data_IF_897313187882
#
_entry.id   IF_897313187882
#
_cell.length_a   1.000
_cell.length_b   1.000
_cell.length_c   1.000
_cell.angle_alpha   90.00
_cell.angle_beta   90.00
_cell.angle_gamma   90.00
#
_symmetry.space_group_name_H-M   'P 1'
#
loop_
_entity.id
_entity.type
_entity.pdbx_description
1 polymer ?
#
# COMPACT_ATOMS: atom_id res chain seq x y z
N UNK A 1 -18.15 9.46 8.52
CA UNK A 1 -18.83 8.26 9.47
C UNK A 1 -19.97 8.02 9.54
N UNK A 2 -20.42 6.67 9.51
CA UNK A 2 -22.44 7.08 9.10
C UNK A 2 -22.49 6.48 10.76
N UNK A 3 -21.59 5.69 11.44
CA UNK A 3 -22.07 4.63 12.61
C UNK A 3 -21.88 5.93 14.29
N UNK A 4 -20.76 6.69 14.26
CA UNK A 4 -19.60 6.70 15.17
C UNK A 4 -19.20 8.40 14.46
N UNK A 5 -18.75 8.81 15.50
CA UNK A 5 -17.83 10.63 16.02
C UNK A 5 -18.87 11.45 15.05
N UNK A 6 -20.04 11.16 15.29
CA UNK A 6 -20.65 12.73 14.81
C UNK A 6 -21.08 13.19 13.55
N UNK A 7 -20.82 11.74 12.87
CA UNK A 7 -21.16 12.35 10.94
C UNK A 7 -19.50 12.56 10.37
N UNK A 8 -18.74 13.08 11.59
CA UNK A 8 -17.24 13.39 10.74
C UNK A 8 -16.62 12.73 10.18
N UNK A 9 -16.27 13.18 8.92
CA UNK A 9 -15.73 12.02 7.57
C UNK A 9 -14.78 10.99 8.07
N UNK A 10 -14.01 10.29 7.21
CA UNK A 10 -13.06 8.86 7.60
C UNK A 10 -11.74 9.96 6.64
N UNK A 11 -11.67 11.05 6.54
CA UNK A 11 -10.40 11.33 5.21
C UNK A 11 -9.97 11.79 7.52
N UNK A 12 -8.60 11.77 7.16
CA UNK A 12 -7.65 11.74 5.94
C UNK A 12 -7.37 10.27 5.13
N UNK A 13 -8.07 9.44 5.64
CA UNK A 13 -7.92 8.22 4.80
C UNK A 13 -9.02 7.45 4.30
N UNK A 14 -9.03 6.70 3.68
CA UNK A 14 -9.94 6.06 3.00
C UNK A 14 -10.76 6.27 1.30
N UNK A 15 -9.80 6.83 0.83
CA UNK A 15 -10.23 7.14 -0.95
C UNK A 15 -10.99 6.04 -1.20
N UNK A 16 -10.44 4.49 -0.70
CA UNK A 16 -11.11 3.31 -1.41
C UNK A 16 -12.93 3.52 -1.34
N UNK A 17 -13.31 3.90 -0.28
CA UNK A 17 -14.43 3.90 -0.22
C UNK A 17 -15.08 4.42 -0.84
N UNK A 18 -14.77 6.04 -1.32
CA UNK A 18 -15.38 6.53 -2.68
C UNK A 18 -15.38 5.55 -3.90
N UNK A 19 -14.23 4.61 -4.24
CA UNK A 19 -14.43 3.92 -5.29
C UNK A 19 -15.76 2.58 -4.60
N UNK A 20 -15.69 2.17 -3.86
CA UNK A 20 -16.35 0.94 -2.97
C UNK A 20 -18.49 2.42 -3.55
N UNK A 21 -18.50 3.20 -3.30
CA UNK A 21 -19.51 4.02 -3.36
C UNK A 21 -19.61 4.16 -4.60
N UNK A 22 -19.13 4.47 -5.62
CA UNK A 22 -19.33 4.21 -7.23
C UNK A 22 -19.89 2.69 -7.94
N UNK A 23 -18.87 1.73 -7.16
CA UNK A 23 -19.86 0.13 -7.35
C UNK A 23 -20.83 0.09 -7.53
N UNK A 24 -21.46 0.86 -6.37
CA UNK A 24 -22.73 0.39 -5.74
C UNK A 24 -23.51 1.06 -6.86
N UNK A 25 -23.63 2.19 -7.80
CA UNK A 25 -24.05 2.71 -8.83
C UNK A 25 -24.63 1.37 -9.79
N UNK A 26 -24.04 0.42 -9.60
CA UNK A 26 -24.31 -0.83 -10.36
C UNK A 26 -25.09 -1.66 -10.22
N UNK A 27 -24.19 -2.03 -9.12
CA UNK A 27 -25.06 -3.20 -7.86
C UNK A 27 -24.15 -3.05 -6.66
N UNK A 28 -25.34 -3.14 -5.33
CA UNK A 28 -25.27 -3.56 -3.79
C UNK A 28 -24.33 -4.94 -3.65
N UNK A 29 -25.15 -5.96 -4.78
CA UNK A 29 -24.62 -7.53 -4.30
C UNK A 29 -23.41 -7.71 -3.81
N UNK A 30 -23.18 -8.76 -2.97
CA UNK A 30 -22.35 -9.17 -2.13
C UNK A 30 -21.20 -9.79 -2.93
N UNK A 31 -21.43 -10.88 -4.15
CA UNK A 31 -20.60 -10.94 -4.86
C UNK A 31 -19.55 -9.98 -5.43
N UNK A 32 -20.68 -8.76 -6.03
CA UNK A 32 -20.06 -7.87 -6.92
C UNK A 32 -19.27 -6.88 -6.13
N UNK A 33 -19.40 -6.73 -4.96
CA UNK A 33 -18.71 -5.63 -3.83
C UNK A 33 -17.32 -5.93 -3.54
N UNK A 34 -17.35 -7.56 -3.24
CA UNK A 34 -16.16 -7.84 -2.65
C UNK A 34 -15.02 -8.66 -4.25
N UNK A 35 -15.55 -7.75 -5.49
CA UNK A 35 -14.24 -8.23 -6.84
C UNK A 35 -12.97 -7.73 -6.51
N UNK A 36 -12.89 -6.39 -6.24
CA UNK A 36 -11.77 -5.88 -5.78
C UNK A 36 -10.49 -6.60 -5.07
N UNK A 37 -11.10 -7.19 -3.71
CA UNK A 37 -10.62 -8.52 -2.66
C UNK A 37 -9.95 -9.42 -3.64
N UNK A 38 -10.87 -10.07 -4.52
CA UNK A 38 -10.91 -11.06 -5.18
C UNK A 38 -9.26 -10.77 -6.24
N UNK A 39 -9.63 -9.86 -6.70
CA UNK A 39 -8.56 -9.34 -8.23
C UNK A 39 -7.38 -8.88 -7.55
N UNK A 40 -7.63 -8.50 -6.03
CA UNK A 40 -6.19 -8.21 -5.02
C UNK A 40 -5.31 -9.71 -5.30
N UNK A 41 -5.89 -10.21 -4.60
CA UNK A 41 -5.52 -11.90 -3.93
C UNK A 41 -4.79 -12.60 -5.68
N UNK A 42 -5.74 -12.60 -6.40
CA UNK A 42 -4.90 -12.96 -7.58
C UNK A 42 -3.58 -12.13 -8.46
N UNK A 43 -4.15 -11.11 -8.11
CA UNK A 43 -2.54 -10.08 -8.29
C UNK A 43 -1.50 -10.47 -7.43
N UNK A 44 -1.89 -10.57 -6.16
CA UNK A 44 -0.53 -10.89 -4.84
C UNK A 44 0.28 -12.13 -5.47
N UNK A 45 -1.15 -13.33 -5.88
CA UNK A 45 -0.22 -14.77 -6.39
C UNK A 45 0.80 -14.81 -7.69
N UNK A 46 -0.17 -13.60 -8.19
CA UNK A 46 0.63 -13.36 -9.88
C UNK A 46 2.56 -12.67 -9.94
N UNK A 47 2.20 -11.90 -8.61
CA UNK A 47 3.39 -11.05 -8.18
C UNK A 47 4.15 -12.19 -7.38
N UNK A 48 3.97 -12.59 -6.38
CA UNK A 48 4.85 -13.26 -5.49
C UNK A 48 5.30 -14.60 -6.32
N UNK A 49 4.37 -15.42 -7.15
CA UNK A 49 4.96 -16.60 -8.05
C UNK A 49 5.98 -16.43 -8.97
N UNK A 50 5.85 -15.26 -9.71
CA UNK A 50 6.69 -14.89 -10.69
C UNK A 50 7.65 -13.66 -10.44
N UNK A 51 6.97 -12.82 -9.42
CA UNK A 51 8.42 -11.85 -9.45
C UNK A 51 9.68 -11.75 -8.00
N UNK A 52 8.16 -12.88 -7.12
CA UNK A 52 9.23 -12.74 -6.10
C UNK A 52 10.07 -13.85 -5.54
N UNK A 53 8.95 -14.78 -5.82
CA UNK A 53 9.91 -16.33 -5.30
C UNK A 53 11.20 -16.71 -6.32
N UNK A 54 11.46 -16.58 -7.45
CA UNK A 54 12.39 -16.31 -8.49
C UNK A 54 13.30 -15.41 -8.01
N UNK A 55 13.41 -13.97 -7.22
CA UNK A 55 14.20 -13.68 -6.73
C UNK A 55 15.16 -13.78 -5.89
N UNK A 56 14.46 -14.68 -4.79
CA UNK A 56 14.78 -14.76 -3.67
C UNK A 56 16.48 -16.18 -4.16
N UNK A 57 16.03 -16.43 -5.18
CA UNK A 57 17.03 -17.78 -5.60
C UNK A 57 17.05 -18.83 -6.60
N UNK A 58 17.72 -19.39 -6.94
CA UNK A 58 17.92 -20.68 -8.06
C UNK A 58 17.18 -21.29 -7.13
N UNK A 59 17.36 -21.69 -6.02
CA UNK A 59 17.07 -22.93 -5.36
C UNK A 59 15.53 -22.86 -4.84
N UNK A 60 15.38 -21.72 -4.19
CA UNK A 60 13.82 -21.54 -4.70
C UNK A 60 13.07 -21.56 -5.64
N UNK A 61 13.46 -21.01 -6.37
CA UNK A 61 12.71 -21.37 -8.12
C UNK A 61 12.40 -22.44 -8.91
N UNK A 62 13.45 -23.13 -7.93
CA UNK A 62 13.35 -24.79 -8.96
C UNK A 62 12.71 -25.63 -8.11
N UNK A 63 12.16 -25.37 -6.95
CA UNK A 63 11.35 -26.03 -5.92
C UNK A 63 9.98 -25.95 -5.80
N UNK A 64 9.68 -26.85 -6.40
CA UNK A 64 8.31 -27.10 -6.46
C UNK A 64 7.47 -27.71 -4.71
N UNK A 65 7.98 -27.80 -3.81
CA UNK A 65 7.04 -27.67 -2.66
C UNK A 65 7.29 -26.20 -2.35
N UNK A 66 8.31 -25.57 -2.14
CA UNK A 66 8.72 -24.23 -2.00
C UNK A 66 7.17 -23.28 -2.87
N UNK A 67 6.68 -23.64 -4.19
CA UNK A 67 5.56 -22.74 -4.25
C UNK A 67 4.65 -23.38 -3.77
N UNK A 68 4.55 -24.76 -3.47
CA UNK A 68 3.36 -25.24 -2.93
C UNK A 68 3.39 -24.77 -1.48
N UNK A 69 4.08 -24.41 -0.82
CA UNK A 69 4.29 -23.72 0.40
C UNK A 69 3.58 -22.47 0.77
N UNK A 70 4.54 -21.22 -0.36
CA UNK A 70 3.90 -20.30 -0.68
C UNK A 70 2.50 -20.10 -0.84
N UNK A 71 1.48 -21.21 -1.91
CA UNK A 71 0.50 -21.03 -2.35
C UNK A 71 -0.18 -21.20 -1.46
N UNK A 72 -0.11 -22.40 -0.52
CA UNK A 72 -0.41 -22.82 0.75
C UNK A 72 -0.71 -21.50 2.62
N UNK A 73 0.61 -21.12 2.13
CA UNK A 73 0.73 -19.91 3.05
C UNK A 73 -0.72 -18.43 2.99
N UNK A 74 -0.51 -18.66 1.63
CA UNK A 74 -1.25 -17.40 1.23
C UNK A 74 -2.84 -17.47 0.97
N UNK A 75 -3.34 -18.89 0.80
CA UNK A 75 -4.35 -19.05 1.27
C UNK A 75 -4.74 -19.00 2.25
N UNK A 76 -4.73 -19.51 3.38
CA UNK A 76 -4.72 -20.01 4.49
C UNK A 76 -4.81 -18.63 5.39
N UNK A 77 -3.65 -17.78 5.17
CA UNK A 77 -3.69 -16.20 5.34
C UNK A 77 -4.72 -15.32 5.03
N UNK A 78 -4.98 -15.32 3.82
CA UNK A 78 -5.90 -14.75 3.08
C UNK A 78 -7.36 -14.94 2.75
N UNK A 79 -7.79 -16.36 3.22
CA UNK A 79 -9.23 -16.70 2.94
C UNK A 79 -9.85 -16.17 4.53
N UNK A 80 -9.38 -16.50 5.81
CA UNK A 80 -9.96 -16.10 6.92
C UNK A 80 -10.02 -14.36 6.91
N UNK A 81 -9.43 -13.58 6.51
CA UNK A 81 -9.21 -12.40 6.50
C UNK A 81 -9.41 -11.15 5.30
N UNK A 82 -8.86 -11.33 3.77
CA UNK A 82 -9.17 -10.41 3.29
C UNK A 82 -10.51 -11.44 2.24
N UNK A 83 -11.08 -11.82 2.85
CA UNK A 83 -12.73 -12.08 2.29
C UNK A 83 -14.05 -11.00 2.11
N UNK A 84 -13.81 -10.02 2.92
CA UNK A 84 -14.83 -8.90 3.00
C UNK A 84 -14.86 -7.83 2.06
N UNK A 85 -15.20 -6.32 2.86
CA UNK A 85 -14.78 -4.99 2.49
C UNK A 85 -13.58 -4.25 2.78
N UNK A 86 -13.19 -4.96 4.17
CA UNK A 86 -12.15 -4.27 4.60
C UNK A 86 -11.29 -4.20 3.83
N UNK A 87 -10.02 -2.93 3.10
CA UNK A 87 -9.29 -3.04 2.40
C UNK A 87 -7.63 -3.40 2.67
N UNK A 88 -7.63 -4.48 3.75
CA UNK A 88 -5.94 -5.35 4.19
C UNK A 88 -6.06 -6.14 3.00
N UNK A 89 -7.04 -6.87 2.10
CA UNK A 89 -6.01 -6.98 0.63
C UNK A 89 -5.79 -6.44 0.13
N UNK A 90 -6.27 -4.90 -0.30
CA UNK A 90 -5.99 -4.02 -0.77
C UNK A 90 -4.33 -3.63 -0.16
N UNK A 91 -3.87 -4.02 1.40
CA UNK A 91 -2.79 -3.02 1.52
C UNK A 91 -2.04 -4.09 1.60
N UNK A 92 -2.36 -5.59 1.36
CA UNK A 92 -1.26 -6.44 1.18
C UNK A 92 -0.96 -6.15 -0.41
N UNK A 93 -1.45 -6.12 -1.45
CA UNK A 93 -1.18 -6.03 -2.64
C UNK A 93 -0.56 -4.85 -2.65
N UNK A 94 -0.72 -3.62 -2.37
CA UNK A 94 0.03 -2.25 -2.31
C UNK A 94 1.31 -2.70 -1.48
N UNK A 95 1.16 -2.79 -0.64
CA UNK A 95 2.76 -3.53 -0.18
C UNK A 95 3.26 -4.49 -0.47
N UNK A 96 3.19 -5.34 -1.21
CA UNK A 96 3.83 -6.44 -2.31
C UNK A 96 4.45 -5.68 -3.77
N UNK A 97 3.66 -4.52 -4.07
CA UNK A 97 3.56 -4.28 -5.50
C UNK A 97 4.85 -2.93 -5.12
N UNK A 98 4.85 -2.44 -3.97
CA UNK A 98 6.04 -2.04 -3.56
C UNK A 98 7.76 -2.51 -3.27
N UNK A 99 7.22 -3.46 -2.72
CA UNK A 99 8.44 -4.38 -2.70
C UNK A 99 9.08 -4.67 -3.84
N UNK A 100 8.16 -5.08 -4.80
CA UNK A 100 8.57 -5.31 -6.29
C UNK A 100 9.09 -4.43 -6.96
N UNK A 101 8.40 -3.32 -6.96
CA UNK A 101 9.13 -2.46 -7.58
C UNK A 101 10.29 -1.74 -6.90
N UNK A 102 10.68 -1.78 -5.48
CA UNK A 102 12.15 -1.86 -5.24
C UNK A 102 13.00 -2.52 -5.34
N UNK A 103 12.84 -4.16 -5.43
CA UNK A 103 13.28 -5.24 -6.14
C UNK A 103 14.17 -4.73 -7.12
N UNK A 104 13.27 -4.45 -8.24
CA UNK A 104 13.47 -4.25 -9.93
C UNK A 104 14.33 -2.82 -10.35
N UNK A 105 13.99 -1.52 -9.03
CA UNK A 105 14.61 -0.62 -8.80
C UNK A 105 16.49 -1.21 -8.93
N UNK A 106 16.73 -1.69 -7.94
CA UNK A 106 17.79 -1.84 -7.27
C UNK A 106 18.96 -2.88 -8.31
N UNK A 107 18.02 -3.67 -9.30
CA UNK A 107 18.30 -4.57 -10.26
C UNK A 107 19.29 -4.04 -10.81
N UNK A 108 18.41 -3.13 -11.62
CA UNK A 108 18.60 -2.24 -13.20
C UNK A 108 19.51 -0.74 -12.52
N UNK A 109 19.54 -0.54 -11.47
CA UNK A 109 19.69 0.80 -11.41
C UNK A 109 18.89 2.14 -11.50
N UNK A 110 18.55 1.39 -12.05
CA UNK A 110 16.85 2.75 -12.68
C UNK A 110 15.72 3.44 -11.38
N UNK A 111 15.76 4.51 -11.84
CA UNK A 111 14.68 5.26 -10.18
C UNK A 111 13.57 5.39 -10.72
N UNK A 112 12.91 5.47 -11.66
CA UNK A 112 11.19 5.32 -12.48
C UNK A 112 10.86 4.21 -11.43
N UNK A 113 11.18 2.80 -10.66
CA UNK A 113 10.38 1.85 -10.34
C UNK A 113 10.61 2.72 -8.82
N UNK A 114 11.51 2.88 -8.14
CA UNK A 114 11.45 3.37 -6.82
C UNK A 114 10.75 4.60 -6.76
N UNK A 115 10.13 5.60 -7.93
CA UNK A 115 9.58 6.70 -7.38
C UNK A 115 7.94 6.19 -8.03
N UNK A 116 7.30 4.91 -8.56
CA UNK A 116 6.47 4.49 -8.59
C UNK A 116 6.43 3.55 -7.11
N UNK A 117 7.30 2.93 -6.90
CA UNK A 117 7.06 2.43 -5.39
C UNK A 117 6.74 3.78 -4.67
N UNK A 118 7.54 5.00 -4.26
CA UNK A 118 7.19 6.07 -3.45
C UNK A 118 5.24 6.14 -3.59
N UNK A 119 5.34 6.40 -4.86
CA UNK A 119 3.47 6.94 -5.23
C UNK A 119 2.42 4.88 -4.78
N UNK A 120 3.04 4.63 -5.20
CA UNK A 120 1.93 3.05 -4.64
C UNK A 120 2.16 3.13 -2.84
N UNK A 121 3.49 3.42 -2.41
CA UNK A 121 3.48 3.04 -0.56
C UNK A 121 2.60 4.53 -0.26
N UNK A 122 2.71 5.58 -0.65
CA UNK A 122 1.89 6.79 -0.50
C UNK A 122 -0.08 6.09 -0.13
N UNK A 123 -0.30 5.97 -1.66
CA UNK A 123 -1.41 5.46 -1.58
C UNK A 123 -2.09 4.68 -0.99
N UNK A 124 -1.50 3.59 -0.48
CA UNK A 124 -1.69 2.36 0.07
C UNK A 124 -1.22 2.84 1.70
N UNK A 125 -0.61 3.96 1.94
CA UNK A 125 -0.91 4.37 3.41
C UNK A 125 -1.96 4.97 3.39
N UNK A 126 -2.62 5.98 2.77
CA UNK A 126 -3.83 6.42 2.10
C UNK A 126 -5.37 5.67 2.50
N UNK A 127 -5.21 4.53 2.35
CA UNK A 127 -5.98 3.55 2.12
C UNK A 127 -6.59 3.76 3.62
N UNK A 128 -6.01 3.18 4.62
CA UNK A 128 -6.12 3.02 6.29
C UNK A 128 -4.93 3.30 6.87
N UNK A 129 -4.79 3.24 8.23
CA UNK A 129 -3.70 3.73 9.31
C UNK A 129 -2.64 2.55 9.19
N UNK A 130 -3.29 1.25 9.03
CA UNK A 130 -2.50 0.11 9.54
C UNK A 130 -1.78 -0.41 7.58
N UNK A 131 -1.97 1.05 6.84
CA UNK A 131 -0.96 0.73 5.29
C UNK A 131 0.55 0.75 5.74
N UNK A 132 0.25 2.10 6.89
CA UNK A 132 2.32 1.78 7.26
C UNK A 132 2.99 0.77 6.93
N UNK A 133 2.48 -0.24 6.40
CA UNK A 133 3.36 -0.95 6.56
C UNK A 133 3.97 -1.31 4.75
N UNK A 134 3.22 -0.36 4.01
CA UNK A 134 4.26 -0.32 2.52
C UNK A 134 5.19 0.39 2.66
N UNK A 135 5.01 1.84 3.68
CA UNK A 135 6.41 2.55 3.95
C UNK A 135 7.61 1.50 4.68
N UNK A 136 7.36 0.67 5.82
CA UNK A 136 8.84 -0.73 6.03
C UNK A 136 8.86 -1.06 4.79
N UNK A 137 8.27 -1.72 3.62
CA UNK A 137 8.90 -1.58 2.52
C UNK A 137 9.92 -1.28 1.60
N UNK A 138 9.60 0.20 1.89
CA UNK A 138 10.02 1.56 1.39
C UNK A 138 11.64 1.58 1.84
N UNK A 139 11.50 1.76 3.45
CA UNK A 139 13.11 1.66 4.73
C UNK A 139 13.79 0.30 4.31
N UNK A 140 13.26 -0.87 3.84
CA UNK A 140 13.91 -2.22 4.25
C UNK A 140 15.28 -2.09 2.46
N UNK A 141 14.82 -0.99 1.52
CA UNK A 141 15.30 -1.16 0.13
C UNK A 141 16.45 0.37 0.26
N UNK A 142 16.43 0.73 1.56
CA UNK A 142 17.38 2.31 1.87
C UNK A 142 17.99 2.13 1.31
N UNK A 143 19.02 1.51 2.49
CA UNK A 143 20.35 1.35 1.79
C UNK A 143 21.38 1.18 0.48
N UNK A 144 20.53 -0.03 -0.49
CA UNK A 144 20.86 -0.14 -1.86
C UNK A 144 20.62 0.90 -2.73
N UNK A 145 18.89 1.66 -2.21
CA UNK A 145 18.49 2.90 -2.90
C UNK A 145 20.04 3.84 -3.09
N UNK A 146 20.46 4.26 -1.67
CA UNK A 146 21.05 5.54 -1.01
C UNK A 146 22.47 5.35 -2.34
N UNK A 147 22.96 4.05 -2.30
CA UNK A 147 24.06 3.65 -2.94
C UNK A 147 23.43 4.17 -4.58
N UNK A 148 22.53 3.75 -5.63
CA UNK A 148 22.14 4.53 -6.76
C UNK A 148 21.61 5.82 -6.85
N UNK A 149 21.32 6.16 -5.84
CA UNK A 149 21.27 7.83 -5.98
C UNK A 149 22.58 8.32 -5.82
N UNK A 150 23.54 8.06 -4.91
CA UNK A 150 24.53 8.87 -5.06
C UNK A 150 25.66 8.66 -5.91
N UNK A 151 25.51 7.32 -6.66
CA UNK A 151 25.98 6.91 -8.02
C UNK A 151 25.29 8.20 -8.89
N UNK A 152 23.97 8.10 -9.38
CA UNK A 152 23.38 8.88 -10.37
C UNK A 152 23.46 10.94 -9.89
N UNK A 153 23.70 10.94 -9.00
CA UNK A 153 23.89 12.26 -8.37
C UNK A 153 24.90 12.57 -9.05
N UNK A 154 26.12 12.13 -9.20
CA UNK A 154 27.59 12.69 -9.79
C UNK A 154 27.38 12.79 -11.61
N UNK A 155 25.85 12.10 -12.39
CA UNK A 155 25.71 12.47 -13.40
C UNK A 155 24.85 13.70 -13.51
N UNK A 156 23.81 13.73 -13.25
CA UNK A 156 22.66 14.99 -13.47
C UNK A 156 22.35 15.93 -12.35
N UNK A 157 22.99 15.98 -10.87
CA UNK A 157 23.27 16.56 -9.47
C UNK A 157 21.99 16.33 -9.10
N UNK A 158 21.62 16.60 -7.75
CA UNK A 158 20.64 16.72 -7.02
C UNK A 158 19.33 17.01 -7.22
N UNK A 159 18.75 18.06 -7.87
CA UNK A 159 18.00 18.33 -8.27
C UNK A 159 16.77 17.57 -8.95
N UNK A 160 17.43 17.04 -9.91
CA UNK A 160 16.59 16.75 -11.05
C UNK A 160 16.26 15.59 -10.13
N UNK A 161 16.92 14.47 -9.62
CA UNK A 161 16.71 13.62 -8.69
C UNK A 161 15.49 13.25 -7.56
N UNK A 162 15.73 14.57 -6.96
CA UNK A 162 14.86 14.97 -5.60
C UNK A 162 13.64 15.48 -6.07
N UNK A 163 13.31 15.92 -6.98
CA UNK A 163 11.82 16.39 -7.32
C UNK A 163 11.22 15.75 -7.94
N UNK A 164 11.61 14.74 -8.71
CA UNK A 164 10.48 13.80 -9.11
C UNK A 164 9.71 12.98 -8.11
N UNK A 165 10.67 12.38 -7.08
CA UNK A 165 10.56 11.85 -5.93
C UNK A 165 9.67 12.69 -5.04
N UNK A 166 9.90 13.68 -4.46
CA UNK A 166 9.14 14.49 -3.78
C UNK A 166 7.32 14.64 -4.42
N UNK A 167 7.75 14.98 -5.50
CA UNK A 167 6.01 15.33 -6.56
C UNK A 167 5.13 13.76 -6.50
N UNK A 168 6.11 12.72 -7.23
CA UNK A 168 5.89 11.79 -6.67
C UNK A 168 5.06 11.32 -5.15
N UNK A 169 5.41 11.50 -3.99
CA UNK A 169 5.51 11.27 -2.82
C UNK A 169 4.55 12.32 -2.04
N UNK A 170 3.63 13.34 -2.65
CA UNK A 170 3.04 14.31 -2.19
C UNK A 170 1.48 14.54 -3.32
N UNK A 171 1.52 13.48 -4.34
CA UNK A 171 0.61 13.44 -5.28
C UNK A 171 -0.90 13.49 -4.08
N UNK A 172 -0.51 12.32 -3.59
CA UNK A 172 -1.31 11.56 -2.52
C UNK A 172 -1.97 12.59 -1.85
N UNK A 173 -2.13 13.76 -1.54
CA UNK A 173 -2.51 14.92 -0.67
C UNK A 173 -3.43 15.26 -1.54
N UNK A 174 -3.60 15.37 -3.05
CA UNK A 174 -4.37 15.67 -4.02
C UNK A 174 -5.47 15.17 -3.84
N UNK A 175 -5.46 13.75 -3.60
CA UNK A 175 -6.95 12.64 -3.07
C UNK A 175 -7.07 12.88 -1.89
N UNK A 176 -6.10 12.79 -0.98
CA UNK A 176 -6.72 12.79 0.33
C UNK A 176 -7.79 14.31 0.38
N UNK A 177 -7.07 15.37 0.32
CA UNK A 177 -7.86 17.14 0.22
C UNK A 177 -8.50 16.78 -0.86
N UNK A 178 -9.07 16.07 -1.68
CA UNK A 178 -10.04 16.79 -2.78
C UNK A 178 -11.49 17.13 -2.34
N UNK A 179 -12.00 16.93 -1.05
CA UNK A 179 -13.24 17.04 -1.23
C UNK A 179 -13.20 17.94 0.70
N UNK A 180 -12.15 17.40 1.43
CA UNK A 180 -12.16 18.48 2.52
C UNK A 180 -10.95 19.16 2.89
N UNK A 181 -10.89 20.53 3.90
CA UNK A 181 -9.87 20.98 4.23
C UNK A 181 -9.13 20.65 4.98
N UNK A 182 -7.89 21.01 5.31
CA UNK A 182 -7.53 20.55 6.38
C UNK A 182 -7.91 20.99 7.81
N UNK A 183 -8.83 22.01 8.19
CA UNK A 183 -9.28 22.11 9.73
C UNK A 183 -10.42 21.51 9.60
N UNK A 184 -10.81 20.77 9.02
CA UNK A 184 -11.97 19.61 8.71
C UNK A 184 -11.45 18.31 9.50
N UNK A 185 -10.19 18.13 8.55
CA UNK A 185 -9.35 16.42 9.02
C UNK A 185 -9.00 16.65 10.40
N UNK A 186 -8.26 17.85 10.65
CA UNK A 186 -7.61 18.20 12.06
C UNK A 186 -8.51 17.99 13.13
N UNK A 187 -10.38 18.64 12.75
CA UNK A 187 -11.27 18.62 13.87
C UNK A 187 -11.72 16.83 13.86
N UNK A 188 -11.84 16.05 12.20
CA UNK A 188 -12.10 14.62 12.70
C UNK A 188 -11.56 14.38 13.41
N UNK A 189 -10.68 14.42 13.56
CA UNK A 189 -8.94 13.37 13.73
C UNK A 189 -9.43 13.44 15.53
N UNK A 190 -9.52 15.08 15.72
CA UNK A 190 -9.39 15.41 17.18
C UNK A 190 -10.52 14.71 17.78
N UNK A 191 -11.68 14.96 17.12
CA UNK A 191 -12.76 13.77 17.61
C UNK A 191 -12.69 12.12 17.78
N UNK A 192 -11.89 11.98 16.88
CA UNK A 192 -11.54 10.66 16.74
C UNK A 192 -10.69 9.89 17.67
N UNK A 193 -9.81 10.87 17.62
CA UNK A 193 -8.87 10.65 19.54
C UNK A 193 -9.46 10.82 20.77
N UNK A 194 -10.39 11.72 21.02
CA UNK A 194 -10.99 12.07 22.26
C UNK A 194 -11.65 11.09 22.87
N UNK A 195 -12.50 10.69 21.28
CA UNK A 195 -13.72 9.62 21.97
C UNK A 195 -13.55 8.55 21.41
N UNK A 196 -12.46 8.03 20.97
CA UNK A 196 -11.83 6.90 20.76
C UNK A 196 -12.54 5.57 20.28
N UNK A 197 -12.17 4.07 20.05
CA UNK A 197 -11.33 3.61 20.86
C UNK A 197 -9.67 4.02 20.75
N UNK A 198 -8.80 4.53 20.92
CA UNK A 198 -7.27 5.28 20.43
C UNK A 198 -6.43 4.31 21.07
N UNK A 199 -5.83 2.89 21.12
CA UNK A 199 -4.96 2.66 22.12
C UNK A 199 -3.29 3.52 21.96
N UNK A 200 -2.48 3.26 23.06
CA UNK A 200 -1.60 3.73 23.20
C UNK A 200 -0.60 2.63 22.75
N UNK A 201 0.56 2.98 22.23
CA UNK A 201 1.63 2.31 21.76
C UNK A 201 1.86 0.65 22.40
N UNK A 202 2.29 1.25 23.59
CA UNK A 202 3.09 -0.17 25.08
C UNK A 202 1.56 -1.21 25.31
N UNK A 203 0.34 -1.01 24.58
CA UNK A 203 -0.80 -1.93 24.96
C UNK A 203 -0.92 -3.04 23.80
N UNK A 204 0.44 -3.34 22.78
CA UNK A 204 0.20 -4.01 21.94
C UNK A 204 0.50 -5.88 22.32
N UNK A 205 0.01 -6.08 23.44
CA UNK A 205 0.90 -7.43 24.13
C UNK A 205 -0.72 -8.34 24.12
#
# INVERSE_FOLDING_TARGET
>A
NYFRWFGSPEDPFGWYYNLLALMTHVSDASLWMRLPDLAAGLVCWLLLSREVLPRLGPAVAASKPAYWAAAMVLLTAWMPFNNGLRPEGIIALGSLVTYVLIERSMRYSRLTPAALAVVTAAFTLGVQPTGLIAVAALVAGGRPMLRILVRRHRLVGTLPLVSPMLAAGTVILTVVFADQTLSTVLEATRVRAKIGPSQAWYTEN
#
